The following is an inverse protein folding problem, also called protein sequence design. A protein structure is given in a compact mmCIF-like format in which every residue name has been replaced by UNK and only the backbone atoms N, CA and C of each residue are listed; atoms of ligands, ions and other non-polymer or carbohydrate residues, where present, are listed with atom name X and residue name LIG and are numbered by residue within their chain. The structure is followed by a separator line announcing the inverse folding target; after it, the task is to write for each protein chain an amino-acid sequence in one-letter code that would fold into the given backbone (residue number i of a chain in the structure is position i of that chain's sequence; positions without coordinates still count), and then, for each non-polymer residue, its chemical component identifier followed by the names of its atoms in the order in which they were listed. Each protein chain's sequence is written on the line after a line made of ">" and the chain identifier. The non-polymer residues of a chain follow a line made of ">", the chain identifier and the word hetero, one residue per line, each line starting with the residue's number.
data_IF_902469595199
#
_entry.id   IF_902469595199
#
_cell.length_a   1.000
_cell.length_b   1.000
_cell.length_c   1.000
_cell.angle_alpha   90.00
_cell.angle_beta   90.00
_cell.angle_gamma   90.00
#
_symmetry.space_group_name_H-M   'P 1'
#
loop_
_entity.id
_entity.type
_entity.pdbx_description
1 polymer ?
#
# COMPACT_ATOMS: atom_id res chain seq x y z
N UNK A 1 -1.41 -15.42 -20.74
CA UNK A 1 -1.61 -15.73 -19.09
C UNK A 1 -1.95 -14.03 -18.75
N UNK A 2 -2.47 -13.59 -17.97
CA UNK A 2 -2.79 -12.85 -16.93
C UNK A 2 -1.69 -11.79 -16.22
N UNK A 3 -1.40 -10.98 -16.17
CA UNK A 3 0.32 -10.47 -15.64
C UNK A 3 -0.26 -9.82 -14.97
N UNK A 4 -1.17 -10.00 -14.16
CA UNK A 4 -1.79 -9.64 -12.60
C UNK A 4 -0.77 -9.90 -11.06
N UNK A 5 -0.52 -8.64 -10.66
CA UNK A 5 0.14 -9.24 -9.51
C UNK A 5 -0.75 -7.93 -8.43
N UNK A 6 -1.04 -8.51 -6.97
CA UNK A 6 -1.74 -8.64 -5.74
C UNK A 6 -1.00 -8.02 -4.70
N UNK A 7 -0.56 -6.90 -3.91
CA UNK A 7 0.26 -6.30 -3.23
C UNK A 7 -0.36 -5.59 -2.26
N UNK A 8 -0.19 -5.58 -0.83
CA UNK A 8 -0.59 -4.80 -0.03
C UNK A 8 0.38 -3.20 -0.41
N UNK A 9 0.02 -2.07 -0.51
CA UNK A 9 0.76 -0.85 -0.27
C UNK A 9 0.97 0.09 0.90
N UNK A 10 -0.22 -0.46 1.79
CA UNK A 10 0.13 0.27 3.43
C UNK A 10 -0.80 -0.68 4.18
N UNK A 11 -0.58 -1.06 5.24
CA UNK A 11 -0.80 -2.17 6.22
C UNK A 11 -0.94 -0.88 7.62
N UNK A 12 -2.07 -1.35 8.25
CA UNK A 12 -2.32 -0.31 9.53
C UNK A 12 -1.63 -1.20 10.29
N UNK A 13 -1.20 0.15 11.42
CA UNK A 13 -0.01 -0.21 12.41
C UNK A 13 1.47 -1.13 12.06
N UNK A 14 1.86 -1.53 10.92
CA UNK A 14 3.13 -1.49 10.21
C UNK A 14 4.16 -0.56 10.26
N UNK A 15 4.82 -0.45 11.05
CA UNK A 15 6.30 0.55 11.15
C UNK A 15 6.85 0.51 9.40
N UNK A 16 6.72 1.51 8.49
CA UNK A 16 7.02 1.58 7.43
C UNK A 16 8.99 1.78 7.41
N UNK A 17 9.65 1.79 6.33
CA UNK A 17 10.63 1.84 6.42
C UNK A 17 11.59 3.49 6.67
N UNK A 18 10.40 4.66 7.27
CA UNK A 18 11.12 5.34 7.69
C UNK A 18 10.47 5.48 9.17
N UNK A 19 10.15 4.63 10.10
CA UNK A 19 9.60 4.45 11.36
C UNK A 19 8.18 5.35 11.38
N UNK A 20 7.37 5.77 10.14
CA UNK A 20 6.37 6.09 10.44
C UNK A 20 5.26 4.64 10.71
N UNK A 21 4.15 5.16 11.61
CA UNK A 21 2.78 3.76 11.39
C UNK A 21 1.69 4.81 10.82
N UNK A 22 0.96 4.31 9.81
CA UNK A 22 -0.44 5.14 9.22
C UNK A 22 -1.46 4.08 9.69
N UNK A 23 -2.36 4.80 9.94
CA UNK A 23 -3.87 4.46 10.75
C UNK A 23 -5.10 4.04 9.39
N UNK A 24 -5.69 3.32 9.72
CA UNK A 24 -6.83 2.77 9.09
C UNK A 24 -7.28 3.57 7.95
N UNK A 25 -8.47 4.81 8.32
CA UNK A 25 -8.84 5.64 7.94
C UNK A 25 -7.66 6.80 7.23
N UNK A 26 -6.19 6.45 7.79
CA UNK A 26 -5.30 7.64 6.55
C UNK A 26 -5.39 6.52 5.52
N UNK A 27 -5.09 5.48 5.39
CA UNK A 27 -4.79 4.27 4.41
C UNK A 27 -6.11 4.55 3.34
N UNK A 28 -7.69 3.94 3.50
CA UNK A 28 -8.52 4.31 2.98
C UNK A 28 -8.68 5.78 2.57
N UNK A 29 -8.25 7.11 3.03
CA UNK A 29 -8.00 8.42 2.41
C UNK A 29 -7.43 8.02 1.37
N UNK A 30 -6.19 7.72 1.30
CA UNK A 30 -5.04 7.75 0.76
C UNK A 30 -4.97 6.72 -0.48
N UNK A 31 -5.69 5.82 -0.32
CA UNK A 31 -6.06 4.87 -1.51
C UNK A 31 -7.60 5.48 -2.45
N UNK A 32 -7.99 6.19 -1.93
CA UNK A 32 -9.59 6.87 -2.28
C UNK A 32 -8.93 8.00 -3.34
N UNK A 33 -7.86 8.89 -2.69
CA UNK A 33 -7.41 9.79 -3.26
C UNK A 33 -6.32 9.46 -4.28
N UNK A 34 -5.59 8.44 -4.41
CA UNK A 34 -4.80 8.05 -5.21
C UNK A 34 -5.53 7.61 -6.70
N UNK A 35 -6.37 7.32 -6.29
CA UNK A 35 -7.24 6.34 -7.49
C UNK A 35 -8.14 7.36 -8.40
N UNK A 36 -8.75 8.60 -7.84
CA UNK A 36 -9.17 9.60 -7.93
C UNK A 36 -8.12 10.51 -8.70
N UNK A 37 -7.25 11.16 -8.07
CA UNK A 37 -6.31 11.96 -8.67
C UNK A 37 -5.15 11.75 -9.60
N UNK A 38 -4.76 10.14 -9.45
CA UNK A 38 -3.19 10.00 -9.74
C UNK A 38 -3.41 8.60 -10.64
N UNK A 39 -4.04 7.11 -9.92
CA UNK A 39 -4.10 6.07 -11.30
C UNK A 39 -2.88 5.28 -11.31
N UNK A 40 -1.65 6.30 -11.73
CA UNK A 40 -0.87 5.74 -12.33
C UNK A 40 0.46 4.49 -11.44
N UNK A 41 0.68 3.57 -11.86
CA UNK A 41 2.10 2.93 -11.37
C UNK A 41 3.01 3.34 -12.25
N UNK A 42 4.37 4.18 -11.33
CA UNK A 42 5.51 4.19 -11.79
C UNK A 42 6.68 3.30 -11.06
N UNK A 43 7.98 3.33 -11.39
CA UNK A 43 9.16 2.56 -10.75
C UNK A 43 10.13 3.46 -10.35
N UNK A 44 10.35 2.86 -9.04
CA UNK A 44 11.80 3.43 -8.24
C UNK A 44 11.81 4.66 -8.19
N UNK A 45 11.16 5.60 -7.91
CA UNK A 45 10.61 7.10 -7.87
C UNK A 45 11.13 7.65 -9.09
N UNK A 46 11.27 7.03 -10.06
CA UNK A 46 11.90 7.74 -10.99
C UNK A 46 11.50 7.61 -12.49
N UNK A 47 10.56 6.59 -12.82
CA UNK A 47 9.67 6.64 -13.72
C UNK A 47 8.05 6.66 -12.71
N UNK A 48 6.92 7.52 -13.46
CA UNK A 48 6.12 7.61 -12.90
C UNK A 48 4.88 7.35 -14.04
N UNK A 49 5.29 6.33 -15.15
CA UNK A 49 4.37 5.39 -16.05
C UNK A 49 4.79 4.88 -16.77
N UNK A 50 4.06 3.84 -17.49
CA UNK A 50 4.09 3.00 -18.53
C UNK A 50 4.64 1.37 -18.30
N UNK A 51 4.49 1.19 -16.66
CA UNK A 51 5.58 -0.30 -15.93
C UNK A 51 4.16 -1.05 -15.89
N UNK A 52 2.66 -0.31 -15.69
CA UNK A 52 1.41 -1.26 -15.51
C UNK A 52 -0.17 -0.47 -15.77
N UNK A 53 -0.75 -1.20 -15.43
CA UNK A 53 -2.17 -0.28 -15.22
C UNK A 53 -3.04 -0.90 -14.32
N UNK A 54 -3.67 -0.01 -12.92
CA UNK A 54 -3.94 -0.70 -11.79
C UNK A 54 -5.81 -1.39 -12.35
N UNK A 55 -5.79 -2.28 -12.30
CA UNK A 55 -7.03 -3.39 -11.81
C UNK A 55 -7.91 -3.22 -11.46
N UNK A 56 -7.40 -3.41 -9.65
CA UNK A 56 -8.39 -3.78 -9.16
C UNK A 56 -7.71 -2.69 -7.53
N UNK A 57 -8.53 -2.22 -6.90
CA UNK A 57 -7.65 -1.18 -5.68
C UNK A 57 -9.34 -1.26 -4.53
N UNK A 58 -8.50 -2.10 -3.49
CA UNK A 58 -9.79 -2.16 -2.52
C UNK A 58 -9.13 -2.17 -1.08
N UNK A 59 -9.77 -1.80 -0.28
CA UNK A 59 -9.66 -2.22 1.25
C UNK A 59 -10.06 -3.31 1.66
N UNK A 60 -8.78 -3.96 2.28
CA UNK A 60 -9.02 -5.87 2.77
C UNK A 60 -9.74 -5.42 3.75
N UNK A 61 -11.01 -6.40 3.81
CA UNK A 61 -12.15 -6.50 5.08
C UNK A 61 -11.57 -7.19 6.49
N UNK A 62 -12.25 -7.43 7.44
CA UNK A 62 -12.33 -8.24 8.30
C UNK A 62 -12.58 -9.47 7.76
N UNK A 63 -11.77 -10.58 8.02
CA UNK A 63 -11.96 -11.86 7.67
C UNK A 63 -11.22 -12.26 6.36
N UNK A 64 -10.31 -11.07 5.58
CA UNK A 64 -10.01 -11.40 4.64
C UNK A 64 -7.99 -12.56 5.11
N UNK A 65 -8.48 -13.44 4.26
CA UNK A 65 -7.07 -14.50 4.23
C UNK A 65 -6.09 -14.45 3.41
N UNK A 66 -5.67 -13.53 3.00
CA UNK A 66 -4.95 -13.08 2.03
C UNK A 66 -3.85 -11.60 2.40
N UNK A 67 -4.88 -11.15 3.07
CA UNK A 67 -4.19 -9.51 3.10
C UNK A 67 -5.04 -8.82 4.62
N UNK A 68 -3.97 -8.28 5.08
CA UNK A 68 -3.99 -7.82 6.41
C UNK A 68 -5.22 -6.55 6.30
N UNK A 69 -6.16 -6.89 7.13
CA UNK A 69 -7.34 -6.18 7.24
C UNK A 69 -7.38 -4.76 7.34
N UNK A 70 -7.50 -3.98 7.08
CA UNK A 70 -7.55 -2.31 6.63
C UNK A 70 -6.24 -2.37 5.89
N UNK A 71 -5.42 -3.02 5.42
CA UNK A 71 -4.59 -2.85 4.39
C UNK A 71 -5.62 -2.72 2.88
N UNK A 72 -4.46 -1.00 2.59
CA UNK A 72 -4.81 -0.99 1.07
C UNK A 72 -4.37 -1.75 -0.27
N UNK A 73 -5.19 -2.99 -0.52
CA UNK A 73 -4.46 -3.61 -2.10
C UNK A 73 -4.56 -3.01 -3.40
N UNK A 74 -3.76 -3.07 -3.88
CA UNK A 74 -3.65 -2.82 -5.68
C UNK A 74 -3.42 -4.45 -6.26
N UNK A 75 -4.33 -4.56 -7.30
CA UNK A 75 -4.22 -5.19 -8.38
C UNK A 75 -3.37 -4.60 -9.38
N UNK A 76 -2.24 -5.21 -10.45
CA UNK A 76 -1.99 -4.33 -11.50
C UNK A 76 -1.58 -5.03 -12.49
N UNK A 77 -2.44 -4.53 -13.58
CA UNK A 77 -1.65 -5.47 -14.86
C UNK A 77 -0.53 -4.79 -15.12
N UNK A 78 0.54 -5.78 -15.18
CA UNK A 78 1.96 -5.41 -15.68
C UNK A 78 2.47 -5.63 -16.97
N UNK A 79 3.05 -4.39 -17.60
CA UNK A 79 3.63 -4.28 -19.01
C UNK A 79 4.94 -5.28 -18.69
N UNK A 80 5.41 -6.38 -19.82
CA UNK A 80 6.02 -7.62 -20.41
C UNK A 80 7.41 -7.18 -19.32
N UNK A 81 7.84 -6.37 -19.53
CA UNK A 81 9.42 -5.72 -18.93
C UNK A 81 9.37 -5.89 -17.15
N UNK A 82 8.34 -5.08 -16.71
CA UNK A 82 8.20 -5.26 -15.39
C UNK A 82 7.53 -6.35 -15.01
N UNK A 83 7.14 -7.04 -15.58
CA UNK A 83 6.54 -8.66 -15.44
C UNK A 83 7.68 -9.37 -15.58
N UNK A 84 8.59 -9.31 -15.54
CA UNK A 84 9.87 -10.19 -15.79
C UNK A 84 11.06 -9.67 -14.67
N UNK A 85 10.78 -8.82 -14.11
CA UNK A 85 11.35 -8.20 -12.99
C UNK A 85 10.98 -8.47 -11.77
N UNK A 86 9.57 -8.66 -12.30
CA UNK A 86 8.62 -9.20 -10.55
C UNK A 86 9.07 -10.42 -10.51
N UNK A 87 8.95 -11.39 -11.69
CA UNK A 87 9.25 -13.01 -11.84
C UNK A 87 10.53 -13.33 -11.33
N UNK A 88 11.59 -12.58 -11.45
CA UNK A 88 12.91 -12.88 -11.53
C UNK A 88 13.80 -11.84 -9.82
N UNK A 89 12.23 -11.75 -9.21
CA UNK A 89 12.76 -10.85 -7.73
C UNK A 89 13.29 -9.58 -7.80
N UNK A 90 13.91 -8.79 -8.99
CA UNK A 90 14.41 -7.59 -9.12
C UNK A 90 13.21 -6.76 -8.57
N UNK A 91 11.64 -6.34 -8.44
CA UNK A 91 10.91 -5.73 -7.96
C UNK A 91 10.10 -6.99 -7.11
N UNK A 92 10.24 -6.20 -5.97
CA UNK A 92 9.46 -6.99 -4.75
C UNK A 92 8.44 -6.92 -3.93
N UNK A 93 8.01 -5.59 -4.05
CA UNK A 93 6.55 -4.58 -3.48
C UNK A 93 6.69 -3.20 -4.15
N UNK A 94 5.44 -2.92 -3.28
CA UNK A 94 4.90 -1.74 -3.93
C UNK A 94 5.69 -0.47 -2.96
N UNK A 95 5.77 0.76 -3.47
CA UNK A 95 6.15 1.42 -2.83
C UNK A 95 4.88 3.37 -3.02
N UNK A 96 4.94 3.74 -1.62
CA UNK A 96 3.85 5.18 -2.10
C UNK A 96 4.93 5.92 -2.20
N UNK A 97 4.32 6.84 -2.89
CA UNK A 97 4.67 8.11 -3.29
C UNK A 97 3.86 9.25 -3.21
N UNK A 98 3.81 10.11 -2.07
CA UNK A 98 3.23 11.14 -1.42
C UNK A 98 3.80 12.26 -0.75
N UNK A 99 3.26 12.67 -0.31
CA UNK A 99 3.38 13.90 0.89
C UNK A 99 2.54 13.82 2.43
N UNK A 100 2.99 13.78 3.33
CA UNK A 100 2.30 13.01 4.54
C UNK A 100 2.98 14.66 5.62
N UNK A 101 1.76 14.63 6.14
CA UNK A 101 2.45 15.60 8.25
C UNK A 101 2.69 14.31 8.50
N UNK A 102 3.63 13.89 9.46
CA UNK A 102 3.96 13.11 10.75
C UNK A 102 2.88 13.95 12.07
N UNK A 103 2.63 12.98 12.91
CA UNK A 103 2.08 13.09 13.97
C UNK A 103 2.46 12.41 15.13
N UNK A 104 3.21 12.92 16.47
CA UNK A 104 3.51 11.54 17.58
C UNK A 104 2.67 10.72 17.22
N UNK A 105 2.76 9.62 17.73
CA UNK A 105 2.12 8.86 18.18
C UNK A 105 1.61 8.98 19.74
N UNK A 106 1.07 8.88 20.10
CA UNK A 106 0.12 9.09 21.96
C UNK A 106 -0.49 7.84 22.22
N UNK A 107 0.70 7.32 23.11
CA UNK A 107 0.26 5.85 23.54
C UNK A 107 -0.61 5.99 24.95
N UNK A 108 -2.14 5.71 24.79
CA UNK A 108 -2.68 5.79 25.76
C UNK A 108 -1.86 5.18 26.91
N UNK A 109 -1.47 5.20 28.10
CA UNK A 109 -1.48 4.39 28.73
C UNK A 109 -2.75 3.97 29.78
N UNK A 110 -3.08 2.64 29.50
CA UNK A 110 -3.84 1.93 30.22
C UNK A 110 -3.38 1.79 31.80
N UNK A 111 -4.26 2.95 32.36
CA UNK A 111 -4.15 3.46 33.63
C UNK A 111 -4.97 1.89 34.28
N UNK A 112 -4.43 0.52 34.90
CA UNK A 112 -4.64 -0.48 35.37
C UNK A 112 -5.37 -0.10 36.73
N UNK A 113 -6.51 0.39 36.92
CA UNK A 113 -7.33 0.91 37.94
C UNK A 113 -7.43 -1.06 38.75
N UNK A 114 -6.44 -1.32 39.82
CA UNK A 114 -6.72 -2.14 40.36
C UNK A 114 -6.85 -1.72 41.65
N UNK A 115 -8.46 -1.89 42.36
CA UNK A 115 -8.89 -1.79 43.77
C UNK A 115 -10.16 -2.93 43.68
#
# INVERSE_FOLDING_TARGET
>A
MKRIVYGEVLTPGVVDAQGDVVSEDEIERAAHLFLRKHGSIGEMHSRFSGVGRVVESFIARNGDTHFTQGAWVLGVQLEEETWRAVMDGTLTGFSVGGRARRVPVVEEKEENDAE
#
